data_IF_604413436959
#
_entry.id   IF_604413436959
#
_cell.length_a   1.000
_cell.length_b   1.000
_cell.length_c   1.000
_cell.angle_alpha   90.00
_cell.angle_beta   90.00
_cell.angle_gamma   90.00
#
_symmetry.space_group_name_H-M   'P 1'
#
loop_
_entity.id
_entity.type
_entity.pdbx_description
1 polymer ?
#
# COMPACT_ATOMS: atom_id res chain seq x y z
N UNK A 1 21.03 -0.61 -9.15
CA UNK A 1 19.59 -0.10 -8.56
C UNK A 1 18.96 0.89 -9.28
N UNK A 2 17.73 0.85 -8.77
CA UNK A 2 16.58 1.64 -9.58
C UNK A 2 16.29 2.45 -8.53
N UNK A 3 15.37 3.38 -8.55
CA UNK A 3 14.84 4.46 -7.30
C UNK A 3 13.70 4.79 -8.50
N UNK A 4 12.70 4.83 -7.69
CA UNK A 4 11.27 4.97 -8.29
C UNK A 4 10.59 5.83 -7.16
N UNK A 5 9.97 7.01 -7.66
CA UNK A 5 8.98 7.44 -6.73
C UNK A 5 7.92 8.16 -7.63
N UNK A 6 6.63 7.54 -7.11
CA UNK A 6 5.98 8.02 -7.43
C UNK A 6 4.72 8.55 -6.93
N UNK A 7 3.18 9.66 -7.69
CA UNK A 7 2.61 10.43 -6.86
C UNK A 7 1.54 10.26 -7.73
N UNK A 8 0.31 9.73 -6.65
CA UNK A 8 -1.13 9.51 -7.31
C UNK A 8 -2.22 9.90 -6.37
N UNK A 9 -3.24 10.40 -6.77
CA UNK A 9 -4.62 10.12 -6.35
C UNK A 9 -4.97 9.08 -5.66
N UNK A 10 -5.08 8.77 -4.51
CA UNK A 10 -5.72 7.73 -3.87
C UNK A 10 -6.93 7.05 -4.50
N UNK A 11 -6.89 5.41 -4.74
CA UNK A 11 -7.60 4.88 -5.46
C UNK A 11 -9.20 4.96 -5.13
N UNK A 12 -9.38 5.05 -3.71
CA UNK A 12 -10.28 4.99 -2.42
C UNK A 12 -11.00 6.50 -3.19
N UNK A 13 -10.57 7.48 -3.54
CA UNK A 13 -11.08 8.53 -3.96
C UNK A 13 -12.40 8.60 -5.02
N UNK A 14 -11.78 6.99 -6.23
CA UNK A 14 -12.31 6.95 -6.82
C UNK A 14 -12.65 7.55 -8.20
N UNK A 15 -11.80 9.09 -8.46
CA UNK A 15 -12.27 9.31 -9.72
C UNK A 15 -12.54 8.61 -10.86
N UNK A 16 -11.94 7.87 -11.64
CA UNK A 16 -12.44 6.72 -12.27
C UNK A 16 -13.86 6.51 -12.52
N UNK A 17 -14.31 5.58 -11.36
CA UNK A 17 -15.89 5.70 -11.19
C UNK A 17 -16.43 6.93 -11.15
N UNK A 18 -16.13 7.88 -10.46
CA UNK A 18 -16.89 9.30 -10.62
C UNK A 18 -17.05 9.45 -12.13
N UNK A 19 -15.94 9.87 -13.06
CA UNK A 19 -16.14 10.21 -14.25
C UNK A 19 -17.30 9.57 -15.05
N UNK A 20 -16.76 7.54 -14.91
CA UNK A 20 -18.09 7.18 -15.40
C UNK A 20 -19.65 7.10 -15.14
N UNK A 21 -19.62 7.43 -13.60
CA UNK A 21 -20.83 7.04 -13.53
C UNK A 21 -22.04 8.55 -12.96
N UNK A 22 -21.29 9.41 -13.33
CA UNK A 22 -21.46 11.03 -12.60
C UNK A 22 -21.99 11.98 -14.05
N UNK A 23 -23.78 12.15 -13.96
CA UNK A 23 -24.06 12.73 -14.82
C UNK A 23 -23.47 13.78 -15.33
N UNK A 24 -23.39 14.43 -16.85
CA UNK A 24 -22.41 15.47 -16.95
C UNK A 24 -23.64 16.58 -16.70
N UNK A 25 -24.34 16.35 -16.21
CA UNK A 25 -25.51 17.93 -15.71
C UNK A 25 -24.97 18.17 -14.33
N UNK A 26 -24.16 17.49 -13.64
CA UNK A 26 -23.69 17.85 -12.10
C UNK A 26 -21.72 18.78 -12.18
N UNK A 27 -22.40 19.92 -12.14
CA UNK A 27 -21.01 20.63 -12.36
C UNK A 27 -20.19 20.40 -10.82
N UNK A 28 -18.84 20.37 -11.14
CA UNK A 28 -18.06 20.47 -9.95
C UNK A 28 -17.77 21.67 -9.64
N UNK A 29 -17.72 22.62 -10.35
CA UNK A 29 -17.89 24.54 -10.04
C UNK A 29 -19.05 24.96 -10.26
N UNK A 30 -19.55 25.55 -9.69
CA UNK A 30 -20.50 27.14 -9.81
C UNK A 30 -20.16 27.67 -11.03
N UNK A 31 -21.47 28.94 -11.70
CA UNK A 31 -21.07 29.23 -12.36
C UNK A 31 -19.94 31.15 -11.58
N UNK A 32 -19.69 31.45 -10.64
CA UNK A 32 -19.06 31.83 -9.59
C UNK A 32 -17.93 31.26 -9.44
N UNK A 33 -16.99 29.86 -10.06
CA UNK A 33 -15.81 29.03 -9.90
C UNK A 33 -15.55 28.72 -8.56
N UNK A 34 -16.66 28.50 -7.79
CA UNK A 34 -16.41 27.82 -6.18
C UNK A 34 -16.86 26.40 -6.84
N UNK A 35 -16.19 25.76 -5.84
CA UNK A 35 -16.46 24.28 -5.63
C UNK A 35 -18.05 23.99 -5.18
N UNK A 36 -18.32 23.35 -6.03
CA UNK A 36 -19.95 22.75 -5.30
C UNK A 36 -20.14 21.19 -4.80
N UNK A 37 -20.53 21.34 -3.72
CA UNK A 37 -20.51 20.15 -2.96
C UNK A 37 -22.09 19.32 -2.90
N UNK A 38 -22.16 17.93 -2.96
CA UNK A 38 -23.62 17.86 -2.98
C UNK A 38 -23.53 16.35 -1.83
N UNK A 39 -24.70 16.41 -1.50
CA UNK A 39 -25.37 15.30 -0.66
C UNK A 39 -25.33 13.75 -1.39
N UNK A 40 -24.27 13.12 -0.98
CA UNK A 40 -24.21 11.77 -1.35
C UNK A 40 -25.14 10.62 -1.07
N UNK A 41 -25.64 10.86 0.23
CA UNK A 41 -26.68 10.23 0.79
C UNK A 41 -27.71 10.89 1.46
N UNK A 42 -28.66 11.25 0.73
CA UNK A 42 -30.03 11.53 0.96
C UNK A 42 -31.17 11.39 2.24
N UNK A 43 -30.58 10.10 2.53
CA UNK A 43 -31.03 8.92 3.81
C UNK A 43 -30.61 9.35 5.24
N UNK A 44 -29.43 9.88 4.62
CA UNK A 44 -28.73 9.92 6.03
C UNK A 44 -29.10 11.83 6.81
N UNK A 45 -29.11 11.38 8.20
CA UNK A 45 -29.56 12.41 8.90
C UNK A 45 -28.54 13.79 8.90
N UNK A 46 -27.29 13.39 8.48
CA UNK A 46 -26.36 14.53 8.54
C UNK A 46 -25.92 14.32 6.90
N UNK A 47 -25.37 15.94 6.44
CA UNK A 47 -24.87 15.85 4.88
C UNK A 47 -23.29 15.60 4.92
N UNK A 48 -22.88 14.70 4.12
CA UNK A 48 -22.31 14.55 3.84
C UNK A 48 -21.38 15.65 2.56
N UNK A 49 -20.77 16.29 2.27
CA UNK A 49 -20.40 17.78 1.44
C UNK A 49 -19.40 16.58 0.76
N UNK A 50 -19.71 16.02 -0.68
CA UNK A 50 -18.80 15.88 -1.62
C UNK A 50 -18.80 16.42 -2.99
N UNK A 51 -17.21 16.53 -2.85
CA UNK A 51 -16.86 17.30 -4.32
C UNK A 51 -15.43 15.98 -5.01
N UNK A 52 -15.10 15.98 -5.83
CA UNK A 52 -14.23 15.16 -6.36
C UNK A 52 -13.11 15.74 -6.77
N UNK A 53 -13.12 17.45 -6.93
CA UNK A 53 -11.81 17.83 -6.61
C UNK A 53 -11.41 18.24 -5.54
N UNK A 54 -12.16 18.46 -4.67
CA UNK A 54 -11.99 18.89 -3.21
C UNK A 54 -11.22 17.56 -2.40
N UNK A 55 -11.70 16.34 -2.70
CA UNK A 55 -11.12 14.40 -2.34
C UNK A 55 -10.21 14.75 -3.48
N UNK A 56 -9.51 15.17 -4.49
CA UNK A 56 -8.45 14.90 -4.61
C UNK A 56 -7.10 15.98 -4.88
N UNK A 57 -7.84 17.19 -4.25
CA UNK A 57 -6.79 18.46 -3.49
C UNK A 57 -6.16 18.21 -2.44
N UNK A 58 -6.97 17.65 -1.38
CA UNK A 58 -7.06 16.80 -0.37
C UNK A 58 -6.67 15.29 0.27
N UNK A 59 -6.28 14.67 -0.84
CA UNK A 59 -6.15 13.94 -0.43
C UNK A 59 -4.64 13.35 -1.83
N UNK A 60 -3.77 12.36 -1.16
CA UNK A 60 -2.44 12.37 -1.96
C UNK A 60 -1.53 10.41 -1.68
N UNK A 61 -1.41 9.97 -2.52
CA UNK A 61 -0.59 8.64 -2.35
C UNK A 61 0.77 8.33 -2.87
N UNK A 62 1.98 8.87 -2.04
CA UNK A 62 3.09 8.69 -2.38
C UNK A 62 3.57 6.72 -2.35
N UNK A 63 4.48 6.59 -3.17
CA UNK A 63 5.03 5.30 -3.56
C UNK A 63 6.25 5.42 -3.62
N UNK A 64 7.61 4.92 -2.66
CA UNK A 64 8.84 5.58 -3.33
C UNK A 64 9.11 4.11 -2.77
N UNK A 65 10.24 3.49 -4.35
CA UNK A 65 10.90 2.02 -4.47
C UNK A 65 11.72 2.30 -4.79
N UNK A 66 12.92 1.56 -3.39
CA UNK A 66 14.22 1.46 -3.94
C UNK A 66 14.63 -0.10 -4.33
N UNK A 67 15.22 -0.49 -5.30
CA UNK A 67 15.51 -1.59 -5.85
C UNK A 67 16.73 -1.88 -5.90
N UNK A 68 17.82 -3.15 -5.44
CA UNK A 68 19.00 -2.91 -5.99
C UNK A 68 19.48 -4.53 -6.55
N UNK A 69 20.28 -4.87 -7.39
CA UNK A 69 19.76 -6.48 -8.16
C UNK A 69 21.60 -6.53 -8.17
N UNK A 70 22.35 -7.21 -8.03
CA UNK A 70 23.37 -7.90 -8.72
C UNK A 70 23.01 -9.39 -8.73
N UNK A 71 23.95 -9.46 -9.83
CA UNK A 71 24.29 -10.81 -10.39
C UNK A 71 25.81 -11.53 -10.91
N UNK A 72 26.10 -12.25 -10.66
CA UNK A 72 27.58 -12.83 -10.89
C UNK A 72 27.41 -14.46 -11.26
N UNK A 73 28.28 -14.57 -12.38
CA UNK A 73 28.29 -15.47 -13.06
C UNK A 73 29.98 -16.27 -12.97
N UNK A 74 29.93 -17.34 -12.75
CA UNK A 74 31.28 -17.93 -13.41
C UNK A 74 31.80 -19.27 -13.69
N UNK A 75 32.06 -18.98 -14.69
CA UNK A 75 31.98 -20.43 -15.34
C UNK A 75 33.33 -20.96 -15.63
N UNK A 76 34.05 -22.51 -15.25
CA UNK A 76 35.60 -22.54 -15.25
C UNK A 76 34.91 -24.03 -15.99
N UNK A 77 36.29 -24.60 -17.28
CA UNK A 77 36.69 -25.62 -17.95
C UNK A 77 37.24 -26.69 -17.15
N UNK A 78 37.20 -27.60 -16.43
CA UNK A 78 37.77 -28.44 -15.71
C UNK A 78 38.46 -29.46 -16.78
N UNK A 79 37.79 -29.84 -17.71
CA UNK A 79 38.77 -30.32 -18.99
C UNK A 79 37.97 -30.00 -20.06
N UNK A 80 38.19 -30.62 -21.15
CA UNK A 80 37.96 -30.33 -22.92
C UNK A 80 36.61 -30.83 -22.75
N UNK A 81 35.62 -32.38 -21.80
CA UNK A 81 34.47 -32.59 -21.90
C UNK A 81 34.06 -32.25 -20.60
N UNK A 82 34.18 -31.40 -19.53
CA UNK A 82 33.68 -31.08 -18.13
C UNK A 82 33.99 -29.50 -17.81
N UNK A 83 32.24 -28.60 -18.04
CA UNK A 83 32.60 -27.82 -17.29
C UNK A 83 31.40 -27.42 -16.39
N UNK A 84 32.28 -26.45 -15.49
CA UNK A 84 31.39 -26.33 -14.60
C UNK A 84 31.01 -24.56 -14.65
N UNK A 85 29.65 -24.32 -14.27
CA UNK A 85 29.15 -23.12 -14.00
C UNK A 85 28.27 -22.54 -12.36
N UNK A 86 28.83 -21.47 -12.20
CA UNK A 86 27.79 -20.87 -10.91
C UNK A 86 27.41 -19.64 -11.01
N UNK A 87 26.20 -19.68 -10.87
CA UNK A 87 25.45 -18.20 -10.78
C UNK A 87 24.97 -18.01 -10.01
N UNK A 88 25.15 -16.87 -9.04
CA UNK A 88 24.71 -16.36 -7.80
C UNK A 88 23.83 -15.01 -8.31
N UNK A 89 22.33 -14.88 -7.51
CA UNK A 89 22.02 -13.45 -7.71
C UNK A 89 21.33 -13.17 -5.98
N UNK A 90 21.20 -11.79 -6.49
CA UNK A 90 20.68 -11.15 -4.76
C UNK A 90 19.82 -10.16 -5.24
N UNK A 91 18.73 -9.73 -5.10
CA UNK A 91 17.82 -8.58 -4.97
C UNK A 91 17.33 -8.42 -3.83
N UNK A 92 17.44 -6.90 -3.74
CA UNK A 92 16.60 -6.43 -2.59
C UNK A 92 15.39 -5.42 -3.20
N UNK A 93 14.46 -5.09 -2.63
CA UNK A 93 13.52 -4.12 -3.01
C UNK A 93 13.02 -3.81 -1.23
N UNK A 94 12.71 -2.34 -1.75
CA UNK A 94 12.03 -1.77 -0.21
C UNK A 94 10.93 -0.53 -0.59
N UNK A 95 9.77 -0.86 -0.43
CA UNK A 95 8.91 0.00 -1.17
C UNK A 95 8.07 0.59 0.55
N UNK A 96 7.61 1.90 0.35
CA UNK A 96 7.52 2.98 1.52
C UNK A 96 6.38 3.11 0.58
N UNK A 97 5.02 3.02 1.16
CA UNK A 97 3.27 3.63 0.53
C UNK A 97 2.98 3.80 1.35
N UNK A 98 2.60 5.56 1.13
CA UNK A 98 1.87 6.20 2.26
C UNK A 98 0.95 7.22 0.97
N UNK A 99 -0.41 6.81 2.54
CA UNK A 99 -1.80 7.54 1.75
C UNK A 99 -2.18 8.63 2.75
N UNK A 100 -2.49 9.49 2.12
CA UNK A 100 -2.84 10.68 3.28
C UNK A 100 -4.76 11.10 2.54
N UNK A 101 -5.47 11.27 3.17
CA UNK A 101 -6.88 11.81 3.28
C UNK A 101 -6.69 13.29 4.53
N UNK A 102 -7.04 14.11 3.51
CA UNK A 102 -7.12 15.47 4.44
C UNK A 102 -8.80 15.44 5.75
N UNK A 103 -8.69 16.38 6.48
CA UNK A 103 -9.85 16.65 7.19
C UNK A 103 -11.02 17.22 6.30
N UNK A 104 -11.19 17.27 5.41
CA UNK A 104 -11.66 18.11 4.56
C UNK A 104 -12.57 17.21 3.28
N UNK A 105 -11.71 15.85 3.55
CA UNK A 105 -12.07 15.46 2.32
C UNK A 105 -14.13 14.31 2.80
N UNK A 106 -14.66 13.96 2.03
CA UNK A 106 -15.63 13.35 1.90
C UNK A 106 -15.49 11.88 2.70
N UNK A 107 -14.49 11.40 2.19
CA UNK A 107 -14.23 10.25 3.28
C UNK A 107 -13.90 10.22 4.67
N UNK A 108 -13.60 11.79 5.52
CA UNK A 108 -13.39 12.05 6.77
C UNK A 108 -14.58 12.66 6.95
N UNK A 109 -15.46 13.43 6.15
CA UNK A 109 -16.07 13.86 6.73
C UNK A 109 -17.41 12.95 6.89
N UNK A 110 -17.74 11.95 6.39
CA UNK A 110 -18.49 10.43 6.54
C UNK A 110 -18.19 9.87 8.03
N UNK A 111 -16.88 10.06 8.48
CA UNK A 111 -16.21 9.32 9.39
C UNK A 111 -16.62 10.47 10.77
N UNK A 112 -16.92 11.75 10.79
CA UNK A 112 -17.52 12.38 11.67
C UNK A 112 -18.78 12.35 11.59
N UNK A 113 -19.54 11.88 10.80
CA UNK A 113 -21.01 11.42 10.95
C UNK A 113 -21.38 9.86 11.32
N UNK A 114 -20.63 9.14 11.42
CA UNK A 114 -20.37 7.92 11.75
C UNK A 114 -20.39 8.04 13.16
N UNK A 115 -19.46 9.14 14.02
CA UNK A 115 -19.17 9.07 15.29
C UNK A 115 -20.30 10.07 16.01
N UNK A 116 -21.12 10.86 15.23
CA UNK A 116 -22.73 11.76 15.59
C UNK A 116 -23.39 10.28 15.62
N UNK A 117 -23.63 9.18 14.69
CA UNK A 117 -24.81 8.22 14.86
C UNK A 117 -24.87 7.56 16.02
N UNK A 118 -23.39 7.38 16.24
CA UNK A 118 -22.91 6.50 17.41
C UNK A 118 -23.58 7.00 19.33
N UNK A 119 -23.87 8.71 18.99
CA UNK A 119 -24.02 9.17 20.02
C UNK A 119 -26.09 8.75 20.38
N UNK A 120 -26.76 8.59 21.77
CA UNK A 120 -28.28 8.23 21.76
C UNK A 120 -28.79 9.66 21.28
N UNK A 121 -29.54 8.88 20.05
CA UNK A 121 -30.98 10.11 19.43
C UNK A 121 -31.27 11.32 19.58
N UNK A 122 -30.71 11.82 20.97
CA UNK A 122 -31.74 13.10 21.36
C UNK A 122 -30.54 14.44 21.37
N UNK A 123 -29.50 14.25 20.71
CA UNK A 123 -28.15 15.11 21.36
C UNK A 123 -27.68 15.69 20.42
N UNK A 124 -28.28 15.93 19.16
CA UNK A 124 -27.40 16.48 18.16
C UNK A 124 -28.51 17.68 17.67
N UNK A 125 -28.80 18.86 18.69
CA UNK A 125 -29.28 20.42 18.35
C UNK A 125 -27.38 20.86 18.67
N UNK A 126 -27.56 21.88 17.35
CA UNK A 126 -26.08 22.63 17.44
C UNK A 126 -25.87 23.87 18.64
N UNK A 127 -24.54 23.29 19.68
CA UNK A 127 -24.88 23.30 20.89
C UNK A 127 -25.05 22.15 22.00
N UNK A 128 -24.78 21.28 22.04
CA UNK A 128 -24.79 20.36 22.69
C UNK A 128 -23.40 20.09 23.03
N UNK A 129 -22.91 19.64 24.09
CA UNK A 129 -21.40 18.81 24.48
C UNK A 129 -21.19 18.23 23.74
N UNK A 130 -21.77 17.19 23.28
CA UNK A 130 -21.70 16.05 22.13
C UNK A 130 -21.73 16.19 21.05
N UNK A 131 -22.60 17.25 20.72
CA UNK A 131 -21.80 17.91 19.20
C UNK A 131 -20.91 18.78 18.84
N UNK A 132 -19.87 19.33 20.17
CA UNK A 132 -18.76 19.91 20.32
C UNK A 132 -17.76 19.04 20.29
N UNK A 133 -18.02 18.06 21.10
CA UNK A 133 -17.30 16.68 21.27
C UNK A 133 -16.73 16.03 19.45
N UNK A 134 -17.93 15.79 18.79
CA UNK A 134 -17.92 15.48 17.62
C UNK A 134 -17.42 16.26 16.71
N UNK A 135 -17.30 17.86 16.74
CA UNK A 135 -16.75 18.56 15.86
C UNK A 135 -15.08 18.70 16.36
N UNK A 136 -14.81 18.50 17.75
CA UNK A 136 -13.40 18.78 17.81
C UNK A 136 -12.28 17.28 17.37
N UNK A 137 -12.88 16.37 16.31
CA UNK A 137 -12.25 15.32 15.59
C UNK A 137 -11.68 16.56 14.46
N UNK A 138 -10.35 16.41 14.76
CA UNK A 138 -9.13 17.42 13.75
C UNK A 138 -8.54 15.93 12.87
N UNK A 139 -8.05 16.61 11.65
CA UNK A 139 -7.49 16.20 11.16
C UNK A 139 -7.70 14.84 10.21
N UNK A 140 -6.74 14.39 9.48
CA UNK A 140 -7.07 13.45 8.33
C UNK A 140 -6.84 11.98 8.69
N UNK A 141 -6.91 11.02 8.04
CA UNK A 141 -6.49 9.52 8.11
C UNK A 141 -4.95 9.24 7.18
N UNK A 142 -4.25 8.61 7.80
CA UNK A 142 -2.74 8.33 7.31
C UNK A 142 -2.84 7.12 7.36
N UNK A 143 -2.36 6.70 5.82
CA UNK A 143 -2.03 5.43 5.89
C UNK A 143 -0.65 5.42 5.49
N UNK A 144 0.15 4.18 6.58
CA UNK A 144 1.54 3.58 6.14
C UNK A 144 1.80 2.53 6.19
N UNK A 145 2.79 1.91 4.47
CA UNK A 145 2.63 0.69 4.63
C UNK A 145 4.29 0.50 4.24
N UNK A 146 5.04 0.13 4.48
CA UNK A 146 6.63 -0.62 4.43
C UNK A 146 6.71 -1.96 3.84
N UNK A 147 7.06 -2.67 2.75
CA UNK A 147 7.03 -4.03 2.64
C UNK A 147 8.64 -3.73 2.02
N UNK A 148 9.44 -4.73 2.39
CA UNK A 148 10.74 -5.23 1.98
C UNK A 148 10.99 -6.75 1.22
N UNK A 149 11.59 -7.09 0.39
CA UNK A 149 11.43 -7.79 -0.54
C UNK A 149 13.17 -8.25 -0.51
N UNK A 150 13.83 -9.70 0.14
CA UNK A 150 14.83 -9.67 0.04
C UNK A 150 15.12 -11.70 -0.76
N UNK A 151 15.68 -11.34 -1.99
CA UNK A 151 15.51 -13.13 -2.16
C UNK A 151 17.67 -12.73 -2.70
N UNK A 152 18.11 -14.19 -2.87
CA UNK A 152 19.02 -14.66 -3.15
C UNK A 152 19.09 -16.38 -3.87
N UNK A 153 19.47 -16.29 -5.01
CA UNK A 153 19.87 -17.53 -5.51
C UNK A 153 21.31 -18.03 -6.06
N UNK A 154 21.60 -19.03 -5.49
CA UNK A 154 22.87 -19.64 -5.96
C UNK A 154 22.34 -21.14 -6.76
N UNK A 155 23.46 -20.84 -8.01
CA UNK A 155 22.87 -22.22 -8.85
C UNK A 155 23.98 -22.67 -9.63
N UNK A 156 24.45 -23.90 -9.12
CA UNK A 156 25.43 -24.67 -10.08
C UNK A 156 25.65 -25.39 -10.79
N UNK A 157 26.14 -25.18 -11.91
CA UNK A 157 25.84 -26.43 -13.33
C UNK A 157 26.41 -26.82 -13.85
N UNK A 158 26.83 -28.64 -13.44
CA UNK A 158 27.93 -29.27 -14.22
C UNK A 158 27.36 -29.72 -15.38
N UNK A 159 28.12 -29.56 -16.50
CA UNK A 159 27.63 -30.03 -17.89
C UNK A 159 29.29 -30.90 -18.53
N UNK A 160 28.61 -32.20 -18.96
CA UNK A 160 29.65 -33.36 -19.62
C UNK A 160 29.47 -33.31 -21.04
N UNK A 161 30.00 -33.00 -21.80
CA UNK A 161 29.94 -32.79 -23.33
C UNK A 161 31.11 -33.49 -24.14
N UNK A 162 30.76 -35.11 -24.64
CA UNK A 162 31.49 -35.79 -25.13
C UNK A 162 31.28 -36.52 -26.49
N UNK A 163 32.10 -35.99 -27.58
CA UNK A 163 32.17 -36.60 -28.93
C UNK A 163 32.54 -38.22 -28.79
N UNK A 164 31.46 -39.11 -28.59
CA UNK A 164 32.01 -40.32 -28.90
C UNK A 164 32.42 -41.14 -30.03
N UNK A 165 31.99 -40.76 -31.10
CA UNK A 165 32.29 -40.61 -32.84
C UNK A 165 31.76 -39.70 -33.55
N UNK A 166 31.86 -39.52 -34.98
CA UNK A 166 31.76 -38.46 -35.62
C UNK A 166 30.22 -37.90 -36.09
N UNK A 167 29.56 -39.11 -35.61
CA UNK A 167 28.03 -39.35 -35.61
C UNK A 167 27.22 -39.34 -34.07
N UNK A 168 28.23 -39.52 -32.98
CA UNK A 168 27.67 -39.86 -31.53
C UNK A 168 28.51 -38.66 -30.71
N UNK A 169 27.56 -38.02 -29.97
CA UNK A 169 28.06 -37.58 -28.81
C UNK A 169 26.46 -37.75 -27.50
N UNK A 170 27.49 -37.51 -26.02
CA UNK A 170 26.70 -37.60 -24.93
C UNK A 170 26.64 -36.77 -24.31
N UNK A 171 26.03 -35.48 -24.15
CA UNK A 171 25.34 -34.84 -22.80
C UNK A 171 24.85 -35.19 -21.69
N UNK A 172 25.41 -34.66 -20.34
CA UNK A 172 24.62 -34.75 -19.13
C UNK A 172 24.63 -33.65 -18.36
N UNK A 173 23.72 -32.81 -17.36
CA UNK A 173 23.76 -32.00 -17.10
C UNK A 173 23.10 -32.40 -15.43
N UNK A 174 24.14 -31.51 -14.18
CA UNK A 174 23.67 -31.70 -13.15
C UNK A 174 23.72 -30.57 -12.51
N UNK A 175 22.06 -29.69 -11.82
CA UNK A 175 21.99 -28.94 -11.74
C UNK A 175 21.68 -28.86 -10.52
N UNK A 176 22.14 -27.90 -9.41
CA UNK A 176 22.11 -27.66 -8.06
C UNK A 176 20.97 -26.65 -8.04
N UNK A 177 20.68 -25.96 -7.49
CA UNK A 177 19.90 -25.00 -7.06
C UNK A 177 19.29 -24.20 -5.68
N UNK A 178 19.50 -23.20 -4.82
CA UNK A 178 19.57 -23.06 -3.67
C UNK A 178 18.82 -21.39 -3.84
N UNK A 179 17.69 -21.33 -3.51
CA UNK A 179 17.00 -19.95 -3.35
C UNK A 179 16.40 -19.53 -2.09
N UNK A 180 16.32 -18.79 -1.48
CA UNK A 180 15.62 -17.96 -0.34
C UNK A 180 15.05 -16.42 -1.18
N UNK A 181 13.80 -16.70 -0.41
CA UNK A 181 13.24 -15.25 -0.32
C UNK A 181 13.10 -14.74 0.84
N UNK A 182 12.79 -13.50 0.93
CA UNK A 182 12.34 -12.91 2.59
C UNK A 182 11.36 -11.92 2.45
N UNK A 183 10.53 -12.30 2.29
CA UNK A 183 9.30 -10.98 2.63
C UNK A 183 9.07 -9.97 3.77
N UNK A 184 9.33 -8.98 3.99
CA UNK A 184 8.41 -8.64 5.24
C UNK A 184 8.04 -7.57 5.27
N UNK A 185 6.84 -7.10 5.82
CA UNK A 185 6.01 -5.99 5.62
C UNK A 185 5.05 -5.31 6.95
N UNK A 186 5.01 -4.08 6.77
CA UNK A 186 4.53 -3.81 8.46
C UNK A 186 3.33 -2.50 7.60
N UNK A 187 1.77 -2.37 7.74
CA UNK A 187 1.05 -1.52 7.62
C UNK A 187 0.43 -0.84 8.55
N UNK A 188 -0.01 0.04 8.89
CA UNK A 188 -0.76 0.66 10.15
C UNK A 188 -1.77 2.21 9.36
N UNK A 189 -3.12 2.45 9.56
CA UNK A 189 -3.45 3.13 9.41
C UNK A 189 -3.73 4.34 10.78
N UNK A 190 -3.31 5.27 11.01
CA UNK A 190 -3.49 6.28 11.80
C UNK A 190 -4.88 7.16 11.61
N UNK A 191 -5.28 7.89 12.16
CA UNK A 191 -6.32 9.13 11.88
C UNK A 191 -6.00 10.28 13.09
N UNK A 192 -6.32 11.23 12.87
CA UNK A 192 -6.17 12.11 13.35
C UNK A 192 -5.19 13.20 13.54
N UNK A 193 -4.33 13.08 12.31
CA UNK A 193 -3.03 13.16 11.65
C UNK A 193 -3.31 14.32 11.28
N UNK A 194 -2.17 15.89 11.17
CA UNK A 194 -2.40 17.44 11.51
C UNK A 194 -1.25 17.48 10.53
N UNK A 195 -1.33 17.67 9.41
CA UNK A 195 0.23 17.76 8.95
C UNK A 195 0.59 19.12 8.76
N UNK A 196 -0.30 20.09 9.43
CA UNK A 196 -0.26 21.41 9.34
C UNK A 196 0.64 22.11 10.66
N UNK A 197 0.14 21.25 11.63
CA UNK A 197 0.78 21.36 13.25
C UNK A 197 1.89 20.51 13.63
N UNK A 198 2.86 20.39 12.31
CA UNK A 198 3.80 19.64 12.92
C UNK A 198 3.99 17.95 12.87
N UNK A 199 3.40 17.95 11.47
CA UNK A 199 3.00 16.20 11.70
C UNK A 199 2.86 15.66 12.83
N UNK A 200 2.14 15.55 13.41
CA UNK A 200 1.42 14.77 14.79
C UNK A 200 0.05 14.09 13.92
N UNK A 201 -0.15 13.08 15.71
CA UNK A 201 -1.53 13.02 15.78
C UNK A 201 -2.13 13.26 16.82
N UNK A 202 -3.21 13.95 16.98
CA UNK A 202 -4.07 14.31 18.30
C UNK A 202 -4.42 13.54 18.65
N UNK A 203 -4.87 13.28 20.15
CA UNK A 203 -4.87 12.04 21.04
C UNK A 203 -6.82 12.55 21.36
N UNK A 204 -7.31 11.37 21.66
CA UNK A 204 -8.63 11.31 21.53
C UNK A 204 -9.34 10.44 22.59
N UNK A 205 -10.05 11.04 23.49
CA UNK A 205 -10.63 10.11 24.42
C UNK A 205 -11.62 9.23 23.65
N UNK A 206 -10.99 7.80 23.07
CA UNK A 206 -11.35 7.00 22.35
C UNK A 206 -13.16 6.28 23.37
N UNK A 207 -12.87 6.38 24.48
CA UNK A 207 -14.11 6.02 25.80
C UNK A 207 -15.35 6.61 25.06
N UNK A 208 -15.12 7.55 24.64
CA UNK A 208 -16.76 8.46 24.26
C UNK A 208 -17.55 7.91 23.30
N UNK A 209 -16.86 7.28 22.55
CA UNK A 209 -17.13 7.26 20.75
C UNK A 209 -16.98 5.84 20.24
N UNK A 210 -18.13 4.98 20.55
CA UNK A 210 -18.35 3.88 20.44
C UNK A 210 -17.63 3.57 18.84
N UNK A 211 -18.23 3.74 17.94
CA UNK A 211 -17.58 3.54 16.62
C UNK A 211 -16.18 3.70 16.45
N UNK A 212 -15.64 4.24 16.86
CA UNK A 212 -14.24 4.52 17.24
C UNK A 212 -13.42 3.62 18.04
N UNK A 213 -14.14 3.48 19.24
CA UNK A 213 -13.56 2.32 19.74
C UNK A 213 -13.23 0.88 19.14
N UNK A 214 -14.88 0.58 17.86
CA UNK A 214 -14.34 -0.42 17.24
C UNK A 214 -13.15 -0.89 15.90
N UNK A 215 -13.20 1.09 15.41
CA UNK A 215 -12.35 0.73 14.70
C UNK A 215 -10.56 0.96 15.01
N UNK A 216 -10.90 1.49 16.38
CA UNK A 216 -8.97 1.48 17.43
C UNK A 216 -9.28 0.08 17.54
N UNK A 217 -9.81 -0.94 17.75
CA UNK A 217 -9.41 -2.12 17.43
C UNK A 217 -9.21 -2.68 16.44
N UNK A 218 -9.53 -2.45 15.15
CA UNK A 218 -8.96 -3.02 14.14
C UNK A 218 -8.11 -3.61 13.90
N UNK A 219 -7.47 -4.25 12.87
CA UNK A 219 -6.11 -4.90 12.60
C UNK A 219 -5.19 -3.74 11.75
N UNK A 220 -6.11 -2.74 10.70
CA UNK A 220 -5.61 -0.85 10.24
C UNK A 220 -5.14 -0.32 10.98
N UNK A 221 -5.99 -0.45 12.39
CA UNK A 221 -5.09 0.68 13.66
C UNK A 221 -4.00 0.24 14.49
N UNK A 222 -3.97 -0.95 14.44
CA UNK A 222 -3.11 -1.54 15.24
C UNK A 222 -2.18 -2.07 14.92
N UNK A 223 -2.11 -2.00 13.61
CA UNK A 223 -0.45 -2.33 12.52
C UNK A 223 -0.63 -3.82 12.82
N UNK A 224 -0.16 -4.42 11.19
CA UNK A 224 -0.31 -5.38 11.00
C UNK A 224 1.29 -5.47 10.88
N UNK A 225 1.67 -6.11 11.14
CA UNK A 225 3.25 -6.95 10.15
C UNK A 225 2.99 -8.17 9.87
N UNK A 226 4.19 -8.44 8.90
CA UNK A 226 3.93 -9.96 8.22
C UNK A 226 5.44 -10.17 7.57
N UNK A 227 5.69 -11.53 8.36
CA UNK A 227 7.60 -11.99 7.87
C UNK A 227 7.20 -13.28 7.17
N UNK A 228 7.14 -13.38 5.64
CA UNK A 228 7.35 -14.79 4.77
C UNK A 228 9.12 -15.21 4.37
N UNK A 229 8.83 -16.50 5.03
CA UNK A 229 10.26 -16.63 4.69
C UNK A 229 9.73 -17.41 3.61
N UNK A 230 10.62 -18.00 2.62
CA UNK A 230 10.84 -19.57 1.82
C UNK A 230 12.15 -19.91 1.35
N UNK A 231 12.28 -21.02 1.32
CA UNK A 231 13.99 -21.73 1.46
C UNK A 231 13.50 -23.02 0.14
N UNK A 232 13.89 -23.03 -0.72
CA UNK A 232 14.18 -23.89 -1.50
C UNK A 232 15.59 -24.46 -2.09
N UNK A 233 15.88 -25.77 -2.64
CA UNK A 233 16.21 -26.75 -2.89
C UNK A 233 15.99 -27.77 -3.50
N UNK A 234 16.94 -27.72 -5.26
CA UNK A 234 16.16 -28.21 -6.26
C UNK A 234 17.61 -28.62 -6.59
N UNK A 235 17.53 -29.99 -6.99
CA UNK A 235 18.83 -30.81 -7.73
C UNK A 235 17.99 -31.44 -9.20
N UNK A 236 18.41 -31.48 -9.96
CA UNK A 236 18.01 -31.87 -11.71
C UNK A 236 19.29 -32.76 -12.49
N UNK A 237 18.92 -34.00 -13.20
CA UNK A 237 19.91 -34.38 -13.53
C UNK A 237 18.90 -34.55 -15.36
N UNK A 238 19.77 -34.60 -15.86
CA UNK A 238 19.28 -34.54 -17.92
C UNK A 238 20.59 -34.96 -18.52
#
# INVERSE_FOLDING_TARGET
GNLQKKEYTPEDVGVANYAYNTSRSVPAYGEDGELVFYDVDQNRKYKSDYNIINDMEHSWRHIDTDQIGMQMALGYRIISSLKAEVNFSYNVSHTDDDTYYGEETSRMLAMRCIVKRALPNSALEIGDQNAAAATSVAGGELKLSNTKNESYSLRGTLTYNKSLTENQSITANLIGELSHSKYSGFGITKRNYLPDRGMIFDNWDIKKYTSFTEWSHSDEARGRMEDNLTRQVGLIFS
#
